data_IF_823556558665
#
_entry.id   IF_823556558665
#
_cell.length_a   1.000
_cell.length_b   1.000
_cell.length_c   1.000
_cell.angle_alpha   90.00
_cell.angle_beta   90.00
_cell.angle_gamma   90.00
#
_symmetry.space_group_name_H-M   'P 1'
#
loop_
_entity.id
_entity.type
_entity.pdbx_description
1 polymer ?
#
# COMPACT_ATOMS: atom_id res chain seq x y z
N UNK A 1 23.71 5.93 -5.70
CA UNK A 1 23.04 5.53 -4.55
C UNK A 1 21.83 4.23 -5.11
N UNK A 2 21.41 2.76 -4.39
CA UNK A 2 20.83 1.63 -4.71
C UNK A 2 19.16 2.28 -4.88
N UNK A 3 18.58 1.88 -6.26
CA UNK A 3 17.12 2.81 -6.33
C UNK A 3 15.92 1.74 -5.19
N UNK A 4 15.50 2.94 -4.68
CA UNK A 4 14.46 1.82 -3.94
C UNK A 4 12.73 2.41 -4.46
N UNK A 5 11.61 1.60 -4.79
CA UNK A 5 10.60 1.77 -5.15
C UNK A 5 9.51 1.85 -4.30
N UNK A 6 8.42 2.93 -3.64
CA UNK A 6 7.77 2.64 -3.04
C UNK A 6 6.67 2.96 -3.74
N UNK A 7 5.57 1.93 -3.23
CA UNK A 7 4.19 1.67 -3.33
C UNK A 7 3.17 2.07 -2.58
N UNK A 8 2.19 2.70 -2.96
CA UNK A 8 1.29 3.65 -2.31
C UNK A 8 0.02 2.34 -1.96
N UNK A 9 -1.07 2.42 -0.86
CA UNK A 9 -2.07 1.22 -1.12
C UNK A 9 -3.66 2.10 -1.52
N UNK A 10 -4.26 1.25 -1.69
CA UNK A 10 -5.53 1.74 -2.32
C UNK A 10 -5.97 2.96 -2.17
N UNK A 11 -6.90 3.77 -3.08
CA UNK A 11 -7.49 5.27 -2.26
C UNK A 11 -6.20 5.85 -2.16
N UNK A 12 -5.14 5.77 -2.06
CA UNK A 12 -4.15 6.30 -1.33
C UNK A 12 -3.17 7.19 -2.56
N UNK A 13 -2.36 7.88 -1.76
CA UNK A 13 -1.19 8.39 -3.25
C UNK A 13 0.28 8.20 -2.67
N UNK A 14 1.29 8.83 -3.29
CA UNK A 14 2.55 8.78 -2.77
C UNK A 14 2.96 9.43 -1.75
N UNK A 15 2.52 10.47 -1.34
CA UNK A 15 2.51 10.97 -0.24
C UNK A 15 2.39 10.79 1.28
N UNK A 16 1.58 9.10 1.38
CA UNK A 16 1.74 8.39 2.33
C UNK A 16 3.00 8.15 2.80
N UNK A 17 4.15 8.00 2.01
CA UNK A 17 5.49 7.73 2.32
C UNK A 17 6.50 9.28 2.72
N UNK A 18 5.62 10.68 2.80
CA UNK A 18 6.30 12.02 3.43
C UNK A 18 7.28 11.89 4.47
N UNK A 19 6.42 10.83 5.43
CA UNK A 19 7.29 10.73 6.65
C UNK A 19 8.24 9.67 7.28
N UNK A 20 9.34 8.58 6.07
CA UNK A 20 9.56 8.10 6.23
C UNK A 20 10.82 8.42 5.14
N UNK A 21 10.01 8.94 3.72
CA UNK A 21 10.91 9.08 2.98
C UNK A 21 12.35 9.88 3.09
N UNK A 22 12.31 11.07 3.78
CA UNK A 22 13.46 11.50 4.20
C UNK A 22 14.81 10.97 4.72
N UNK A 23 14.22 9.80 5.85
CA UNK A 23 15.23 8.66 5.73
C UNK A 23 15.88 7.94 5.19
N UNK A 24 15.01 7.42 4.50
CA UNK A 24 15.24 6.69 2.74
C UNK A 24 16.27 7.27 1.69
N UNK A 25 15.56 8.55 1.43
CA UNK A 25 16.74 9.04 0.46
C UNK A 25 18.36 9.61 0.94
N UNK A 26 18.28 9.43 2.42
CA UNK A 26 19.84 9.28 2.46
C UNK A 26 20.89 8.19 2.11
N UNK A 27 20.19 7.07 1.61
CA UNK A 27 20.92 5.82 1.57
C UNK A 27 19.96 4.92 0.03
N UNK A 28 19.26 5.84 -0.65
CA UNK A 28 18.60 5.32 -1.85
C UNK A 28 17.99 6.38 -2.89
N UNK A 29 18.14 5.79 -3.96
CA UNK A 29 17.76 6.80 -4.77
C UNK A 29 16.05 6.44 -5.01
N UNK A 30 15.05 7.04 -4.31
CA UNK A 30 13.27 6.89 -4.09
C UNK A 30 12.66 7.23 -5.49
N UNK A 31 11.82 6.25 -5.67
CA UNK A 31 11.04 6.51 -6.96
C UNK A 31 9.63 6.12 -5.86
N UNK A 32 8.43 7.27 -6.08
CA UNK A 32 7.51 6.72 -5.76
C UNK A 32 5.72 6.93 -6.63
N UNK A 33 5.73 6.08 -7.41
CA UNK A 33 4.89 6.45 -8.21
C UNK A 33 3.91 6.54 -7.82
N UNK A 34 2.39 7.33 -8.41
CA UNK A 34 1.24 7.11 -8.43
C UNK A 34 0.24 5.68 -9.36
N UNK A 35 -0.18 5.62 -8.16
CA UNK A 35 -1.02 4.18 -9.32
C UNK A 35 -2.00 4.91 -10.31
N UNK A 36 -2.32 4.05 -11.06
CA UNK A 36 -3.52 3.80 -12.53
C UNK A 36 -4.72 3.99 -11.66
N UNK A 37 -5.30 5.15 -11.69
CA UNK A 37 -6.47 5.54 -11.39
C UNK A 37 -6.43 6.37 -9.67
N UNK A 38 -5.32 6.23 -9.51
CA UNK A 38 -5.46 7.23 -8.48
C UNK A 38 -4.94 8.42 -8.26
N UNK A 39 -4.61 9.33 -7.20
CA UNK A 39 -4.39 10.46 -7.22
C UNK A 39 -2.93 11.16 -7.70
N UNK A 40 -3.15 12.06 -8.87
CA UNK A 40 -1.57 12.10 -9.62
C UNK A 40 -0.98 11.05 -10.16
N UNK A 41 -1.36 9.88 -10.24
CA UNK A 41 -1.28 8.96 -11.67
C UNK A 41 -1.92 8.96 -12.60
N UNK A 42 -1.66 8.37 -13.89
CA UNK A 42 -2.46 8.50 -15.10
C UNK A 42 -3.72 7.74 -14.84
N UNK A 43 -4.27 8.54 -15.09
CA UNK A 43 -6.22 8.37 -15.37
C UNK A 43 -6.34 7.24 -15.70
N UNK A 44 -7.50 6.29 -15.26
CA UNK A 44 -8.27 5.16 -15.24
C UNK A 44 -8.54 5.25 -16.92
N UNK A 45 -9.21 5.96 -17.04
CA UNK A 45 -10.13 6.57 -18.52
C UNK A 45 -11.32 5.31 -18.57
N UNK A 46 -11.42 4.81 -20.01
CA UNK A 46 -12.05 3.66 -20.57
C UNK A 46 -11.32 2.34 -20.66
N UNK A 47 -9.76 2.48 -19.69
CA UNK A 47 -9.23 1.58 -19.56
C UNK A 47 -10.17 -0.14 -18.95
N UNK A 48 -10.63 -1.14 -19.33
CA UNK A 48 -10.07 -2.11 -18.76
C UNK A 48 -9.33 -2.80 -17.42
N UNK A 49 -9.59 -3.16 -16.30
CA UNK A 49 -9.14 -3.38 -15.00
C UNK A 49 -8.62 -4.86 -15.18
N UNK A 50 -7.31 -5.25 -15.72
CA UNK A 50 -6.84 -6.52 -15.38
C UNK A 50 -5.66 -6.71 -14.43
N UNK A 51 -5.24 -8.25 -14.70
CA UNK A 51 -4.51 -8.40 -13.46
C UNK A 51 -3.25 -7.71 -14.15
N UNK A 52 -2.67 -6.96 -15.05
CA UNK A 52 -1.58 -6.49 -15.78
C UNK A 52 -1.58 -5.06 -15.84
N UNK A 53 -2.74 -4.65 -15.76
CA UNK A 53 -2.49 -3.08 -15.50
C UNK A 53 -2.02 -2.07 -14.86
N UNK A 54 -1.90 -2.61 -13.28
CA UNK A 54 -0.91 -2.25 -12.43
C UNK A 54 0.53 -2.53 -12.56
N UNK A 55 0.62 -3.79 -12.49
CA UNK A 55 2.02 -3.77 -12.93
C UNK A 55 2.56 -3.49 -14.15
N UNK A 56 2.13 -3.48 -15.28
CA UNK A 56 2.67 -3.37 -16.59
C UNK A 56 2.93 -1.29 -16.07
N UNK A 57 1.92 -0.67 -15.77
CA UNK A 57 2.26 0.47 -15.60
C UNK A 57 3.14 0.97 -14.91
N UNK A 58 3.60 0.38 -13.23
CA UNK A 58 4.52 0.36 -12.69
C UNK A 58 5.75 0.09 -13.34
N UNK A 59 5.73 -1.06 -13.91
CA UNK A 59 7.04 -1.69 -14.75
C UNK A 59 7.73 -0.29 -15.90
N UNK A 60 6.34 0.22 -16.50
CA UNK A 60 6.86 1.55 -17.07
C UNK A 60 7.78 2.52 -16.25
N UNK A 61 7.19 2.66 -15.38
CA UNK A 61 7.23 3.79 -14.54
C UNK A 61 8.84 3.57 -14.03
N UNK A 62 9.02 2.59 -13.81
CA UNK A 62 10.54 2.46 -13.42
C UNK A 62 11.64 2.51 -14.47
N UNK A 63 11.14 1.76 -15.97
CA UNK A 63 11.84 2.04 -17.85
C UNK A 63 11.65 3.44 -17.24
N UNK A 64 11.07 4.34 -17.24
CA UNK A 64 10.98 6.00 -17.75
C UNK A 64 12.31 6.11 -17.09
N UNK A 65 12.40 5.93 -15.85
CA UNK A 65 13.39 6.40 -14.44
C UNK A 65 14.76 5.80 -14.46
N UNK A 66 14.94 4.77 -16.04
CA UNK A 66 16.19 3.77 -15.92
C UNK A 66 16.27 3.21 -15.06
N UNK A 67 15.47 2.26 -13.97
CA UNK A 67 15.27 1.56 -13.21
C UNK A 67 15.17 0.12 -13.36
N UNK A 68 16.09 -0.49 -13.86
CA UNK A 68 15.72 -2.18 -14.44
C UNK A 68 15.37 -2.57 -13.39
N UNK A 69 16.18 -3.03 -11.85
CA UNK A 69 15.41 -3.73 -10.74
C UNK A 69 16.00 -2.78 -10.01
N UNK A 70 15.04 -2.64 -8.78
CA UNK A 70 15.52 -1.53 -7.32
C UNK A 70 14.87 -2.82 -6.17
N UNK A 71 14.96 -2.26 -4.76
CA UNK A 71 14.39 -2.75 -4.03
C UNK A 71 13.06 -2.12 -3.65
N UNK A 72 11.87 -2.83 -3.39
CA UNK A 72 10.74 -2.33 -3.55
C UNK A 72 9.90 -2.26 -2.05
N UNK A 73 9.73 -1.22 -1.74
CA UNK A 73 8.56 -1.44 -0.71
C UNK A 73 7.47 -1.07 -0.75
N UNK A 74 6.26 -1.52 -0.09
CA UNK A 74 4.52 -1.17 -0.74
C UNK A 74 3.85 -1.67 0.93
N UNK A 75 2.84 -0.89 0.91
CA UNK A 75 1.81 -0.71 1.81
C UNK A 75 0.65 -1.55 1.09
N UNK A 76 -0.21 -2.23 1.63
CA UNK A 76 -1.63 -2.57 1.40
C UNK A 76 -1.40 -3.51 -0.20
N UNK A 77 -2.41 -3.02 -1.38
CA UNK A 77 -2.72 -3.08 -2.63
C UNK A 77 -1.14 -2.56 -3.00
N UNK A 78 -0.26 -1.74 -2.92
CA UNK A 78 1.06 -1.57 -3.30
C UNK A 78 2.09 -2.57 -2.62
N UNK A 79 1.77 -3.18 -1.81
CA UNK A 79 2.46 -4.31 -0.90
C UNK A 79 2.23 -5.60 -2.07
N UNK A 80 1.13 -5.78 -2.28
CA UNK A 80 0.61 -6.94 -3.01
C UNK A 80 1.14 -6.73 -4.29
N UNK A 81 1.02 -5.67 -4.95
CA UNK A 81 2.47 -5.43 -6.66
C UNK A 81 3.25 -5.45 -6.65
N UNK A 82 4.31 -5.21 -5.27
CA UNK A 82 6.04 -4.89 -4.71
C UNK A 82 5.36 -6.44 -4.95
N UNK A 83 4.99 -7.45 -4.68
CA UNK A 83 5.12 -8.95 -5.09
C UNK A 83 5.01 -9.38 -6.35
N UNK A 84 4.08 -8.53 -7.20
CA UNK A 84 4.19 -8.92 -8.68
C UNK A 84 5.50 -8.85 -9.20
N UNK A 85 5.62 -7.43 -8.83
CA UNK A 85 7.10 -6.96 -9.65
C UNK A 85 8.06 -7.81 -9.46
N UNK A 86 8.33 -8.19 -7.65
CA UNK A 86 9.28 -9.40 -7.92
C UNK A 86 9.07 -11.05 -8.46
N UNK A 87 8.08 -11.67 -8.82
CA UNK A 87 7.86 -12.72 -9.75
C UNK A 87 7.83 -12.18 -11.14
N UNK A 88 7.98 -10.50 -11.47
CA UNK A 88 8.07 -10.45 -12.51
C UNK A 88 9.87 -10.14 -12.93
N UNK A 89 10.85 -10.23 -11.67
CA UNK A 89 12.16 -10.39 -11.55
C UNK A 89 12.62 -8.83 -11.66
N UNK A 90 11.77 -7.73 -11.46
CA UNK A 90 11.70 -6.44 -11.12
C UNK A 90 12.67 -5.89 -9.96
N UNK A 91 12.25 -7.11 -8.56
CA UNK A 91 13.00 -7.08 -6.86
C UNK A 91 14.08 -7.28 -7.14
N UNK A 92 14.83 -6.55 -5.97
CA UNK A 92 16.14 -7.29 -5.67
C UNK A 92 15.79 -7.42 -3.99
N UNK A 93 14.65 -6.91 -3.44
CA UNK A 93 14.04 -7.83 -2.12
C UNK A 93 12.74 -6.20 -2.01
N UNK A 94 11.98 -7.40 -0.94
CA UNK A 94 10.73 -6.49 -0.85
C UNK A 94 9.94 -5.90 0.29
N UNK A 95 9.70 -4.69 0.82
CA UNK A 95 9.49 -5.02 1.94
C UNK A 95 7.64 -4.46 2.06
N UNK A 96 6.82 -5.85 1.81
CA UNK A 96 5.49 -5.75 2.14
C UNK A 96 4.94 -5.41 3.42
N UNK A 97 4.31 -4.20 3.95
CA UNK A 97 3.30 -3.51 4.77
C UNK A 97 1.76 -4.31 4.71
N UNK A 98 1.59 -5.24 5.40
CA UNK A 98 -0.03 -5.37 5.32
C UNK A 98 -0.29 -5.33 4.05
N UNK A 99 0.19 -6.60 2.85
CA UNK A 99 -0.22 -6.45 1.50
C UNK A 99 -1.26 -6.82 1.75
N UNK A 100 -2.37 -6.34 0.35
CA UNK A 100 -3.81 -7.11 0.36
C UNK A 100 -3.69 -8.71 -0.15
N UNK A 101 -4.50 -9.09 -0.59
CA UNK A 101 -4.65 -10.99 -0.99
C UNK A 101 -4.55 -11.67 -0.20
N UNK A 102 -3.92 -11.81 1.32
CA UNK A 102 -3.34 -13.05 1.63
C UNK A 102 -4.45 -14.09 2.68
N UNK A 103 -5.94 -13.79 2.52
CA UNK A 103 -7.23 -14.23 2.60
C UNK A 103 -6.44 -15.84 2.20
N UNK A 104 -6.90 -16.61 3.26
CA UNK A 104 -6.76 -17.92 3.33
C UNK A 104 -7.78 -18.78 1.61
N UNK A 105 -7.35 -19.64 0.98
CA UNK A 105 -8.01 -19.91 -0.10
C UNK A 105 -9.71 -20.20 0.09
N UNK A 106 -10.15 -19.60 -0.49
CA UNK A 106 -11.88 -20.16 -0.08
C UNK A 106 -12.75 -19.39 0.77
N UNK A 107 -11.66 -18.10 1.34
CA UNK A 107 -12.29 -17.45 2.27
C UNK A 107 -12.44 -16.39 1.75
N UNK A 108 -14.19 -15.70 1.62
CA UNK A 108 -13.97 -14.51 1.02
C UNK A 108 -14.60 -13.70 1.58
N UNK A 109 -13.85 -13.68 2.89
CA UNK A 109 -14.60 -12.64 3.57
C UNK A 109 -13.96 -11.29 3.41
N UNK A 110 -12.86 -11.21 2.42
CA UNK A 110 -12.05 -10.05 1.72
C UNK A 110 -13.12 -9.12 1.41
N UNK A 111 -14.61 -9.91 0.45
CA UNK A 111 -15.05 -8.92 0.13
C UNK A 111 -16.22 -7.98 0.69
N UNK A 112 -16.42 -8.25 1.88
CA UNK A 112 -16.59 -7.52 2.72
C UNK A 112 -16.08 -5.79 3.40
N UNK A 113 -14.44 -6.23 3.22
CA UNK A 113 -13.23 -5.12 2.74
C UNK A 113 -13.39 -4.27 1.78
N UNK A 114 -13.76 -4.83 0.33
CA UNK A 114 -14.07 -4.62 -0.75
C UNK A 114 -14.86 -3.71 -0.84
N UNK A 115 -16.23 -4.20 -0.65
CA UNK A 115 -18.05 -3.65 -0.78
C UNK A 115 -17.56 -1.85 0.26
N UNK A 116 -16.52 -2.51 1.54
CA UNK A 116 -16.78 -0.99 2.02
C UNK A 116 -16.26 -0.08 1.67
N UNK A 117 -15.29 0.16 0.34
CA UNK A 117 -14.41 1.35 -0.20
C UNK A 117 -15.49 2.11 -1.45
N UNK A 118 -16.41 1.60 -2.05
CA UNK A 118 -16.96 2.75 -2.78
C UNK A 118 -18.07 3.71 -1.71
N UNK A 119 -18.40 2.92 -0.58
CA UNK A 119 -19.48 3.43 0.55
C UNK A 119 -18.52 4.95 1.14
N UNK A 120 -17.84 4.33 1.64
CA UNK A 120 -16.34 5.03 2.24
C UNK A 120 -16.04 6.32 0.68
N UNK A 121 -15.69 6.08 -0.07
CA UNK A 121 -15.32 7.42 -0.71
C UNK A 121 -16.70 8.48 -0.87
N UNK A 122 -17.58 7.20 -1.17
CA UNK A 122 -18.94 8.54 -1.13
C UNK A 122 -19.18 9.70 -0.16
N UNK A 123 -18.75 9.03 1.07
CA UNK A 123 -18.63 9.72 2.20
C UNK A 123 -17.29 10.67 2.45
N UNK A 124 -16.47 10.13 2.14
CA UNK A 124 -15.16 11.24 2.08
C UNK A 124 -15.50 12.44 0.76
N UNK A 125 -15.92 12.45 -0.62
CA UNK A 125 -16.42 12.90 -1.16
C UNK A 125 -17.00 13.87 -0.84
N UNK A 126 -17.87 14.00 0.30
CA UNK A 126 -18.87 15.10 0.88
C UNK A 126 -17.83 15.92 1.96
N UNK A 127 -17.32 15.54 2.74
CA UNK A 127 -16.37 16.21 3.58
C UNK A 127 -14.62 16.30 2.86
N UNK A 128 -14.03 15.86 1.97
CA UNK A 128 -12.97 16.18 1.43
C UNK A 128 -12.92 18.32 1.04
N UNK A 129 -14.18 18.74 0.74
CA UNK A 129 -13.87 20.39 0.78
C UNK A 129 -13.16 21.12 2.03
N UNK A 130 -14.38 20.37 2.54
CA UNK A 130 -13.61 20.88 4.48
C UNK A 130 -12.30 20.16 4.99
N UNK A 131 -12.06 19.43 4.71
CA UNK A 131 -10.34 18.18 5.08
C UNK A 131 -10.02 19.44 5.77
N UNK A 132 -9.17 19.98 5.14
CA UNK A 132 -8.15 21.21 5.31
C UNK A 132 -8.79 21.76 7.02
N UNK A 133 -9.79 22.33 7.31
CA UNK A 133 -10.25 22.66 8.37
C UNK A 133 -10.65 21.65 9.61
N UNK A 134 -11.60 20.64 9.49
CA UNK A 134 -11.36 19.74 10.19
C UNK A 134 -10.46 18.80 10.65
N UNK A 135 -9.47 18.65 9.88
CA UNK A 135 -7.98 18.19 10.43
C UNK A 135 -7.32 18.83 11.09
N UNK A 136 -7.42 19.84 11.33
CA UNK A 136 -7.13 20.31 12.40
C UNK A 136 -6.85 19.99 14.05
N UNK A 137 -8.40 19.62 14.50
CA UNK A 137 -8.94 18.94 15.45
C UNK A 137 -8.47 17.67 15.67
N UNK A 138 -7.99 16.94 17.08
CA UNK A 138 -7.46 15.70 17.23
C UNK A 138 -8.84 15.24 16.53
N UNK A 139 -9.82 15.13 16.80
CA UNK A 139 -11.34 14.34 16.60
C UNK A 139 -11.14 14.13 15.22
N UNK A 140 -11.05 14.96 14.38
CA UNK A 140 -10.75 14.78 12.73
C UNK A 140 -9.47 14.31 12.54
N UNK A 141 -8.45 14.53 13.26
CA UNK A 141 -7.40 12.99 12.69
C UNK A 141 -8.01 11.79 13.42
N UNK A 142 -8.41 11.95 13.72
CA UNK A 142 -8.73 10.61 15.01
C UNK A 142 -10.12 9.69 13.43
N UNK A 143 -10.91 10.36 13.41
CA UNK A 143 -11.79 10.03 12.41
C UNK A 143 -11.70 9.43 11.19
N UNK A 144 -10.24 10.42 10.86
CA UNK A 144 -9.65 10.11 9.06
C UNK A 144 -8.63 8.88 8.96
N UNK A 145 -8.63 8.93 9.87
CA UNK A 145 -7.32 7.61 10.46
C UNK A 145 -7.73 6.32 10.99
N UNK A 146 -8.99 6.44 11.31
CA UNK A 146 -9.89 5.28 12.25
C UNK A 146 -9.45 3.60 11.73
N UNK A 147 -9.52 3.78 10.58
CA UNK A 147 -9.42 2.14 9.73
C UNK A 147 -7.87 2.10 9.56
N UNK A 148 -6.88 3.19 9.55
CA UNK A 148 -5.42 3.21 9.11
C UNK A 148 -3.92 3.15 9.94
N UNK A 149 -4.93 4.01 11.03
CA UNK A 149 -3.31 4.13 12.19
C UNK A 149 -3.90 4.23 13.56
N UNK A 150 -3.18 3.82 14.70
CA UNK A 150 -3.20 3.61 16.22
C UNK A 150 -2.94 5.29 16.14
N UNK A 151 -1.85 5.53 16.17
CA UNK A 151 -0.94 6.50 16.69
C UNK A 151 -0.62 7.77 15.03
N UNK A 152 -2.67 8.48 15.30
CA UNK A 152 -2.34 9.55 14.55
C UNK A 152 -2.36 10.96 15.06
N UNK A 153 -1.28 11.58 16.38
CA UNK A 153 -1.38 12.99 17.18
C UNK A 153 -0.64 13.48 16.06
N UNK A 154 0.99 12.18 15.53
CA UNK A 154 2.28 13.50 15.09
C UNK A 154 2.26 13.42 13.49
N UNK A 155 0.81 12.90 12.80
CA UNK A 155 1.26 13.08 11.48
C UNK A 155 0.21 14.35 11.13
N UNK A 156 0.63 15.07 10.33
CA UNK A 156 0.80 16.64 9.47
C UNK A 156 -1.31 16.24 9.44
N UNK A 157 -1.71 17.48 9.68
CA UNK A 157 -2.78 17.62 8.78
C UNK A 157 -3.62 18.02 7.73
N UNK A 158 -2.12 18.74 7.08
CA UNK A 158 -1.84 18.95 5.77
C UNK A 158 -1.85 17.56 4.76
N UNK A 159 -0.91 16.70 5.51
CA UNK A 159 -0.81 15.32 4.87
C UNK A 159 -1.96 14.91 5.08
N UNK A 160 -3.01 14.46 6.10
CA UNK A 160 -4.35 13.46 6.17
C UNK A 160 -5.14 14.70 5.01
N UNK A 161 -5.15 15.72 4.57
CA UNK A 161 -5.99 16.59 4.21
C UNK A 161 -5.56 16.06 2.94
N UNK A 162 -4.74 15.96 2.03
CA UNK A 162 -4.28 15.52 0.86
C UNK A 162 -4.29 14.13 0.60
N UNK A 163 -4.65 12.92 2.17
CA UNK A 163 -4.97 11.81 1.89
C UNK A 163 -6.49 11.89 1.49
N UNK A 164 -7.13 12.18 2.60
CA UNK A 164 -8.52 12.77 2.12
C UNK A 164 -8.96 13.04 0.61
N UNK A 165 -8.25 13.57 -0.39
CA UNK A 165 -8.36 14.34 -0.96
C UNK A 165 -8.29 13.08 -2.30
N UNK A 166 -7.04 12.27 -1.83
CA UNK A 166 -6.69 11.03 -2.64
C UNK A 166 -7.72 10.08 -2.62
N UNK A 167 -8.08 9.68 -1.32
CA UNK A 167 -9.67 9.02 -1.29
C UNK A 167 -10.56 9.28 -1.99
N UNK A 168 -11.17 10.49 -2.18
CA UNK A 168 -12.56 11.41 -2.97
C UNK A 168 -11.98 11.09 -4.31
N UNK A 169 -10.65 11.82 -4.91
CA UNK A 169 -10.35 11.52 -6.21
C UNK A 169 -9.86 10.10 -7.33
N UNK A 170 -10.15 9.37 -6.58
CA UNK A 170 -9.70 8.18 -6.87
C UNK A 170 -10.71 7.59 -7.99
N UNK A 171 -10.25 7.41 -9.27
CA UNK A 171 -10.96 6.76 -10.29
C UNK A 171 -11.27 5.52 -10.48
N UNK A 172 -10.15 4.57 -9.60
CA UNK A 172 -10.12 2.88 -9.68
C UNK A 172 -11.30 2.54 -8.54
N UNK A 173 -12.06 3.47 -7.84
CA UNK A 173 -12.79 2.48 -6.45
C UNK A 173 -13.56 1.20 -6.84
N UNK A 174 -14.10 2.22 -7.88
CA UNK A 174 -15.39 1.01 -8.19
C UNK A 174 -14.46 -0.35 -8.98
N UNK A 175 -14.14 0.18 -10.53
CA UNK A 175 -13.77 -0.85 -11.34
C UNK A 175 -12.60 -1.69 -10.73
N UNK A 176 -12.02 -1.22 -9.92
CA UNK A 176 -11.14 -2.46 -9.27
C UNK A 176 -11.83 -2.93 -8.23
N UNK A 177 -12.39 -2.49 -7.20
CA UNK A 177 -13.18 -3.45 -6.06
C UNK A 177 -14.07 -4.45 -7.13
N UNK A 178 -14.57 -4.70 -8.13
CA UNK A 178 -15.47 -4.76 -9.06
C UNK A 178 -14.13 -5.74 -9.68
N UNK A 179 -13.46 -5.83 -10.21
CA UNK A 179 -12.36 -6.79 -10.56
C UNK A 179 -11.85 -7.96 -9.49
N UNK A 180 -11.32 -7.09 -8.59
CA UNK A 180 -11.08 -7.97 -7.37
C UNK A 180 -12.21 -9.16 -6.29
N UNK A 181 -13.45 -8.55 -6.32
CA UNK A 181 -14.19 -9.24 -6.20
C UNK A 181 -14.86 -10.63 -7.36
N UNK A 182 -14.96 -10.17 -8.48
CA UNK A 182 -14.42 -11.30 -9.25
C UNK A 182 -13.67 -12.14 -9.81
N UNK A 183 -12.67 -11.53 -9.75
CA UNK A 183 -11.09 -12.23 -9.82
C UNK A 183 -10.64 -13.07 -9.05
N UNK A 184 -10.84 -12.12 -7.26
CA UNK A 184 -9.54 -12.39 -6.32
C UNK A 184 -8.48 -12.00 -6.60
N UNK A 185 -7.67 -13.09 -5.35
CA UNK A 185 -6.45 -12.40 -5.55
C UNK A 185 -5.45 -13.63 -6.06
N UNK A 186 -4.72 -13.42 -7.03
CA UNK A 186 -3.30 -14.39 -7.13
C UNK A 186 -1.76 -13.56 -7.26
N UNK A 187 -0.74 -15.00 -6.81
CA UNK A 187 0.12 -14.17 -6.90
C UNK A 187 1.43 -15.72 -7.40
N UNK A 188 1.83 -15.33 -8.66
CA UNK A 188 3.14 -16.07 -9.09
C UNK A 188 4.43 -16.66 -8.40
N UNK A 189 3.80 -16.49 -7.10
CA UNK A 189 5.42 -16.88 -5.69
C UNK A 189 6.20 -17.34 -5.90
N UNK A 190 5.84 -18.89 -6.81
CA UNK A 190 7.11 -19.76 -7.10
C UNK A 190 8.25 -18.74 -8.18
N UNK A 191 7.80 -17.85 -8.51
CA UNK A 191 8.86 -17.00 -9.52
C UNK A 191 9.44 -15.79 -8.39
N UNK A 192 9.25 -15.51 -7.39
CA UNK A 192 9.71 -14.38 -6.18
C UNK A 192 10.69 -15.37 -6.18
N UNK A 193 12.54 -15.42 -6.42
CA UNK A 193 13.77 -15.13 -6.24
C UNK A 193 14.14 -14.52 -5.33
N UNK A 194 13.54 -12.83 -4.83
CA UNK A 194 14.62 -12.05 -3.77
C UNK A 194 14.20 -12.44 -2.47
N UNK A 195 14.93 -11.84 -1.48
CA UNK A 195 14.34 -12.12 0.00
C UNK A 195 12.86 -11.29 0.15
N UNK A 196 12.16 -11.21 0.87
CA UNK A 196 10.98 -10.64 0.84
C UNK A 196 10.50 -10.64 2.66
N UNK A 197 10.40 -9.04 2.81
CA UNK A 197 10.16 -8.96 4.51
C UNK A 197 8.71 -8.62 4.55
N UNK A 198 7.93 -9.23 5.56
CA UNK A 198 6.18 -8.75 5.24
C UNK A 198 6.27 -8.19 6.74
N UNK A 199 5.60 -7.23 7.16
CA UNK A 199 5.20 -6.52 8.39
C UNK A 199 3.74 -5.92 8.42
N UNK A 200 3.19 -6.38 9.50
CA UNK A 200 1.77 -6.09 9.96
C UNK A 200 1.60 -5.56 11.32
N UNK A 201 0.59 -4.83 11.59
CA UNK A 201 0.35 -4.05 12.73
C UNK A 201 -0.92 -4.80 13.56
N UNK A 202 -0.86 -5.25 14.77
CA UNK A 202 -1.59 -6.37 15.50
C UNK A 202 -3.05 -5.33 15.53
N UNK A 203 -3.10 -3.71 15.58
CA UNK A 203 -4.58 -3.58 14.99
C UNK A 203 -4.83 -2.75 13.86
N UNK A 204 -4.16 -3.61 12.62
CA UNK A 204 -5.18 -3.56 11.52
C UNK A 204 -6.16 -3.92 11.63
N UNK A 205 -6.82 -3.15 10.87
CA UNK A 205 -8.62 -3.24 11.00
C UNK A 205 -9.11 -2.88 9.15
N UNK A 206 -8.07 -2.88 8.56
CA UNK A 206 -8.89 -3.31 6.90
C UNK A 206 -7.90 -4.85 6.87
N UNK A 207 -6.99 -5.23 7.09
CA UNK A 207 -6.52 -6.15 6.80
C UNK A 207 -5.99 -7.04 8.34
N UNK A 208 -7.40 -7.60 8.78
CA UNK A 208 -6.58 -8.46 10.44
C UNK A 208 -5.63 -8.82 10.42
N UNK A 209 -4.58 -8.98 11.05
CA UNK A 209 -3.56 -10.41 11.17
C UNK A 209 -3.90 -11.06 12.43
N UNK A 210 -3.91 -12.71 12.54
CA UNK A 210 -3.12 -13.31 11.00
C UNK A 210 -4.11 -13.48 9.83
N UNK A 211 -5.25 -13.00 9.79
CA UNK A 211 -6.62 -13.71 8.88
C UNK A 211 -6.05 -13.42 7.60
N UNK A 212 -5.15 -12.21 7.51
CA UNK A 212 -5.51 -11.17 6.03
C UNK A 212 -4.28 -11.70 5.94
N UNK A 213 -2.98 -12.56 6.61
CA UNK A 213 -1.96 -13.14 5.98
C UNK A 213 -1.91 -14.71 5.74
N UNK A 214 -2.98 -15.30 6.38
CA UNK A 214 -2.94 -16.38 6.02
C UNK A 214 -2.32 -17.51 4.73
N UNK A 215 -2.86 -16.89 3.49
CA UNK A 215 -2.27 -17.24 2.05
C UNK A 215 -0.87 -17.10 2.22
N UNK A 216 -0.29 -16.04 2.77
CA UNK A 216 1.58 -16.05 2.38
C UNK A 216 1.94 -16.49 3.04
N UNK A 217 1.43 -16.80 4.45
CA UNK A 217 2.23 -17.43 5.59
C UNK A 217 1.98 -19.06 4.95
N UNK A 218 1.08 -19.19 4.67
CA UNK A 218 0.72 -21.16 4.55
C UNK A 218 1.28 -21.43 2.93
N UNK A 219 1.04 -20.82 1.96
CA UNK A 219 0.61 -21.20 0.39
C UNK A 219 1.81 -20.82 0.03
N UNK A 220 2.30 -19.56 -0.33
CA UNK A 220 2.78 -17.77 -0.90
C UNK A 220 4.47 -17.85 -0.35
N UNK A 221 4.48 -17.46 0.21
CA UNK A 221 5.93 -17.43 0.82
C UNK A 221 6.02 -17.53 2.44
N UNK A 222 5.65 -19.13 2.67
CA UNK A 222 6.38 -19.80 4.02
C UNK A 222 7.53 -19.31 4.44
N UNK A 223 8.33 -18.61 3.84
CA UNK A 223 9.76 -18.95 4.70
C UNK A 223 10.37 -16.69 4.08
N UNK A 224 9.26 -16.72 4.35
CA UNK A 224 9.35 -14.75 4.30
C UNK A 224 9.58 -14.23 6.07
N UNK A 225 10.30 -13.08 5.67
CA UNK A 225 10.30 -12.66 6.93
C UNK A 225 9.60 -11.88 7.64
N UNK A 226 8.65 -12.27 8.52
CA UNK A 226 7.69 -12.20 9.22
C UNK A 226 8.04 -11.09 10.43
N UNK A 227 7.47 -9.87 10.23
CA UNK A 227 7.16 -8.73 11.34
C UNK A 227 5.92 -8.18 11.97
N UNK A 228 5.62 -8.16 13.20
CA UNK A 228 4.58 -8.12 13.52
C UNK A 228 4.91 -7.44 14.35
N UNK A 229 4.49 -5.98 14.29
CA UNK A 229 4.18 -4.50 14.91
C UNK A 229 3.34 -4.71 16.18
N UNK A 230 3.40 -4.41 17.32
CA UNK A 230 2.61 -4.48 18.67
C UNK A 230 1.93 -3.31 18.56
N UNK A 231 0.65 -2.55 18.66
CA UNK A 231 -0.03 -1.22 18.87
C UNK A 231 -0.22 -0.28 17.31
N UNK A 232 -0.08 -1.22 16.21
CA UNK A 232 0.34 -0.63 14.99
C UNK A 232 -0.63 -0.92 13.96
N UNK A 233 -1.75 0.14 13.38
CA UNK A 233 -2.57 -0.04 12.24
C UNK A 233 -2.28 -0.58 10.88
N UNK A 234 -2.92 -0.21 9.79
CA UNK A 234 -2.78 -0.85 9.02
C UNK A 234 -1.83 -0.22 8.03
N UNK A 235 -1.13 1.34 8.00
CA UNK A 235 -0.54 2.20 7.52
C UNK A 235 0.86 2.05 8.66
N UNK A 236 1.76 1.41 8.66
CA UNK A 236 3.02 1.46 9.51
C UNK A 236 3.44 3.09 9.43
N UNK A 237 3.90 2.84 7.65
CA UNK A 237 4.10 4.32 7.38
C UNK A 237 4.18 5.48 7.77
N UNK A 238 3.17 5.36 8.39
CA UNK A 238 2.30 6.67 9.22
C UNK A 238 1.91 6.89 10.85
N UNK A 239 2.20 5.11 10.76
CA UNK A 239 1.53 5.49 12.48
C UNK A 239 3.07 5.31 13.14
N UNK A 240 3.84 4.59 12.77
CA UNK A 240 5.59 4.46 13.30
C UNK A 240 6.35 4.40 11.99
N UNK A 241 6.73 5.77 11.75
CA UNK A 241 7.35 6.16 10.75
C UNK A 241 8.64 5.94 10.86
N UNK A 242 9.87 6.25 11.85
CA UNK A 242 10.67 5.91 12.18
C UNK A 242 11.39 4.60 12.22
N UNK A 243 9.92 3.55 13.08
CA UNK A 243 10.58 2.57 13.31
C UNK A 243 10.53 1.64 11.78
N UNK A 244 8.88 2.08 11.00
CA UNK A 244 9.06 1.89 9.75
C UNK A 244 10.03 1.95 8.08
N UNK A 245 10.74 2.76 8.69
CA UNK A 245 11.55 3.33 7.61
C UNK A 245 12.99 2.89 8.30
N UNK A 246 13.53 2.25 9.42
CA UNK A 246 14.33 1.15 10.24
C UNK A 246 14.31 -0.12 9.55
N UNK A 247 12.61 -0.55 9.48
CA UNK A 247 12.70 -1.80 8.88
C UNK A 247 12.82 -2.23 7.35
N UNK A 248 12.37 -1.13 6.81
CA UNK A 248 12.81 -0.66 5.05
C UNK A 248 14.50 -0.92 4.96
N UNK A 249 15.35 -0.08 5.61
CA UNK A 249 16.48 0.54 5.18
C UNK A 249 17.42 -0.89 5.81
N UNK A 250 17.16 -1.56 7.12
CA UNK A 250 17.61 -2.71 7.61
C UNK A 250 17.52 -3.83 6.56
N UNK A 251 16.88 -4.03 5.97
CA UNK A 251 16.09 -5.04 4.71
C UNK A 251 16.84 -4.99 3.13
N UNK A 252 17.02 -3.84 2.73
CA UNK A 252 17.45 -2.72 1.44
C UNK A 252 19.38 -2.65 1.78
N UNK A 253 19.54 -2.72 3.02
CA UNK A 253 21.03 -2.52 3.30
C UNK A 253 21.69 -3.86 2.51
N UNK A 254 22.76 -3.80 1.67
CA UNK A 254 23.79 -5.00 0.51
C UNK A 254 24.23 -6.03 1.78
#
# INVERSE_FOLDING_TARGET
MTPLVLLHGFMDSPRTWDLVRPALEQHHEVLAPALVGHLGGPPLGDREVTRDLLPDALERAMDEAGIETAHIAGNSLGGYFALHLAARGRARSVVALAPAGGWAKGDDSYKETLGFFPELQQQVKQVAPYAERFLQTPEGKRRATLFTTVNYEHIPAELLAHQTRAVAGCEGVVPMTEYAMREGYDLDAERIECPVRMVWGTEDKLLPWPTAAIRYQQDWLPNADYVVLDDVGHSPQLDVPLETAQLILGFTQP
#
